data_IF_850076984018
#
_entry.id   IF_850076984018
#
_cell.length_a   1.000
_cell.length_b   1.000
_cell.length_c   1.000
_cell.angle_alpha   90.00
_cell.angle_beta   90.00
_cell.angle_gamma   90.00
#
_symmetry.space_group_name_H-M   'P 1'
#
loop_
_entity.id
_entity.type
_entity.pdbx_description
1 polymer ?
#
# COMPACT_ATOMS: atom_id res chain seq x y z
N UNK A 1 -27.73 -40.99 23.38
CA UNK A 1 -28.64 -41.03 21.69
C UNK A 1 -28.13 -40.03 21.97
N UNK A 2 -27.19 -39.34 21.27
CA UNK A 2 -26.71 -37.95 20.67
C UNK A 2 -27.07 -38.06 18.93
N UNK A 3 -27.62 -36.73 18.41
CA UNK A 3 -27.44 -36.10 17.07
C UNK A 3 -28.24 -34.80 17.05
N UNK A 4 -27.37 -33.90 16.95
CA UNK A 4 -27.56 -32.50 16.91
C UNK A 4 -26.40 -32.01 15.89
N UNK A 5 -26.83 -32.20 14.36
CA UNK A 5 -26.30 -31.92 13.39
C UNK A 5 -25.89 -30.30 12.83
N UNK A 6 -25.09 -29.85 13.84
CA UNK A 6 -24.59 -28.51 13.78
C UNK A 6 -23.70 -28.25 12.15
N UNK A 7 -24.71 -27.70 11.74
CA UNK A 7 -24.58 -27.34 10.42
C UNK A 7 -23.47 -25.90 10.48
N UNK A 8 -22.51 -26.03 9.76
CA UNK A 8 -21.63 -24.71 9.81
C UNK A 8 -22.61 -23.53 8.80
N UNK A 9 -22.17 -21.86 9.26
CA UNK A 9 -22.88 -20.72 8.50
C UNK A 9 -22.28 -21.06 7.08
N UNK A 10 -23.14 -20.73 6.49
CA UNK A 10 -22.71 -20.25 4.96
C UNK A 10 -21.68 -18.65 4.50
N UNK A 11 -20.41 -19.06 4.44
CA UNK A 11 -19.62 -18.43 4.32
C UNK A 11 -19.41 -17.43 3.01
N UNK A 12 -20.58 -17.85 2.07
CA UNK A 12 -20.66 -17.29 0.51
C UNK A 12 -21.45 -15.68 0.42
N UNK A 13 -21.31 -14.75 1.41
CA UNK A 13 -21.72 -13.42 1.47
C UNK A 13 -20.53 -12.69 1.81
N UNK A 14 -19.31 -13.08 0.77
CA UNK A 14 -18.46 -11.96 0.48
C UNK A 14 -18.89 -10.54 -0.09
N UNK A 15 -19.09 -9.64 0.92
CA UNK A 15 -19.16 -8.18 0.71
C UNK A 15 -18.01 -7.98 -0.02
N UNK A 16 -18.13 -7.82 -1.47
CA UNK A 16 -16.65 -7.56 -1.82
C UNK A 16 -16.80 -5.78 -2.00
N UNK A 17 -15.66 -5.26 -1.90
CA UNK A 17 -15.56 -3.65 -2.13
C UNK A 17 -15.75 -3.04 -3.25
N UNK A 18 -16.56 -3.94 -4.15
CA UNK A 18 -17.14 -2.95 -5.62
C UNK A 18 -17.64 -1.72 -5.44
N UNK A 19 -18.29 -0.88 -4.07
CA UNK A 19 -18.84 0.06 -3.60
C UNK A 19 -18.10 0.89 -3.57
N UNK A 20 -16.52 1.00 -3.04
CA UNK A 20 -15.27 1.72 -2.57
C UNK A 20 -15.29 3.13 -4.15
N UNK A 21 -15.65 2.43 -5.62
CA UNK A 21 -15.45 2.86 -7.05
C UNK A 21 -16.56 3.32 -7.63
N UNK A 22 -17.41 3.15 -6.81
CA UNK A 22 -18.95 3.15 -7.84
C UNK A 22 -19.15 4.87 -7.59
N UNK A 23 -18.81 5.85 -8.16
CA UNK A 23 -18.91 6.70 -8.75
C UNK A 23 -18.53 7.69 -9.97
N UNK A 24 -19.12 7.11 -11.06
CA UNK A 24 -19.11 7.91 -12.48
C UNK A 24 -20.07 7.25 -13.97
N UNK A 25 -21.00 8.31 -14.61
CA UNK A 25 -21.63 7.53 -15.77
C UNK A 25 -20.58 7.24 -17.28
N UNK A 26 -20.91 5.89 -17.23
CA UNK A 26 -20.52 5.42 -18.51
C UNK A 26 -20.16 6.28 -19.48
N UNK A 27 -19.02 6.99 -19.78
CA UNK A 27 -18.57 6.97 -21.53
C UNK A 27 -17.79 5.84 -21.42
N UNK A 28 -17.84 5.39 -22.66
CA UNK A 28 -16.54 4.33 -22.49
C UNK A 28 -15.21 5.32 -23.71
N UNK A 29 -14.59 5.23 -22.06
CA UNK A 29 -13.64 6.03 -22.75
C UNK A 29 -12.44 5.20 -23.62
N UNK A 30 -12.18 5.67 -24.48
CA UNK A 30 -11.02 4.64 -25.02
C UNK A 30 -9.47 4.90 -24.75
N UNK A 31 -9.30 4.10 -23.97
CA UNK A 31 -8.11 3.67 -23.23
C UNK A 31 -7.08 3.81 -24.25
N UNK A 32 -5.79 4.53 -24.11
CA UNK A 32 -4.48 4.55 -24.53
C UNK A 32 -4.01 2.86 -24.00
N UNK A 33 -2.77 2.68 -25.36
CA UNK A 33 -2.04 1.79 -24.51
C UNK A 33 -0.69 2.43 -24.75
N UNK A 34 -0.46 3.69 -25.36
CA UNK A 34 0.83 4.74 -25.87
C UNK A 34 1.55 4.83 -23.32
N UNK A 35 2.44 4.43 -23.64
CA UNK A 35 3.30 5.05 -22.43
C UNK A 35 2.68 6.86 -22.28
N UNK A 36 2.56 6.98 -20.74
CA UNK A 36 2.11 8.73 -20.66
C UNK A 36 3.62 9.41 -20.92
N UNK A 37 3.32 10.94 -21.17
CA UNK A 37 4.11 11.61 -21.09
C UNK A 37 4.57 12.00 -19.48
N UNK A 38 5.76 12.39 -18.96
CA UNK A 38 6.42 13.14 -17.95
C UNK A 38 5.23 13.76 -16.97
N UNK A 39 4.81 14.53 -17.39
CA UNK A 39 3.62 15.06 -16.39
C UNK A 39 2.59 14.74 -16.32
N UNK A 40 2.00 13.43 -16.93
CA UNK A 40 0.82 12.53 -16.85
C UNK A 40 1.46 11.82 -15.59
N UNK A 41 2.76 10.68 -15.98
CA UNK A 41 3.26 10.24 -14.77
C UNK A 41 3.11 10.86 -13.28
N UNK A 42 3.85 12.25 -13.03
CA UNK A 42 3.58 12.97 -11.95
C UNK A 42 2.51 12.74 -11.64
N UNK A 43 0.98 13.34 -12.14
CA UNK A 43 -0.05 13.10 -11.86
C UNK A 43 -0.71 11.86 -11.42
N UNK A 44 -0.17 11.20 -11.96
CA UNK A 44 -0.41 9.53 -11.50
C UNK A 44 -0.17 9.56 -10.43
N UNK A 45 1.17 9.65 -9.69
CA UNK A 45 1.80 9.09 -8.84
C UNK A 45 1.06 9.91 -7.54
N UNK A 46 1.00 11.07 -7.89
CA UNK A 46 0.64 11.96 -6.87
C UNK A 46 -1.11 11.49 -6.70
N UNK A 47 -2.07 11.33 -7.31
CA UNK A 47 -3.12 10.86 -7.58
C UNK A 47 -2.91 9.22 -6.51
N UNK A 48 -1.86 8.13 -7.18
CA UNK A 48 -2.21 6.94 -6.31
C UNK A 48 -1.71 7.37 -4.69
N UNK A 49 -0.47 8.15 -4.71
CA UNK A 49 -0.48 8.27 -3.09
C UNK A 49 -1.62 8.84 -2.51
N UNK A 50 -2.58 9.69 -2.69
CA UNK A 50 -3.35 10.47 -2.61
C UNK A 50 -4.40 8.96 -2.32
N UNK A 51 -4.98 8.02 -3.17
CA UNK A 51 -5.55 7.13 -3.24
C UNK A 51 -5.05 6.03 -1.57
N UNK A 52 -3.71 5.94 -1.59
CA UNK A 52 -3.25 5.05 -0.48
C UNK A 52 -2.90 5.93 0.85
N UNK A 53 -3.45 7.07 0.88
CA UNK A 53 -3.54 7.86 2.16
C UNK A 53 -4.93 8.05 2.44
N UNK A 54 -5.61 7.90 1.89
CA UNK A 54 -7.35 8.11 2.08
C UNK A 54 -8.01 7.23 2.73
N UNK A 55 -8.67 7.25 4.07
CA UNK A 55 -9.21 6.72 5.00
C UNK A 55 -9.98 5.70 4.48
N UNK A 56 -10.81 5.47 3.91
CA UNK A 56 -10.99 4.08 3.03
C UNK A 56 -10.32 2.91 2.90
N UNK A 57 -9.20 3.68 2.42
CA UNK A 57 -7.82 2.85 1.63
C UNK A 57 -6.89 1.89 3.05
N UNK A 58 -6.50 3.16 3.50
CA UNK A 58 -6.51 3.26 5.13
C UNK A 58 -6.73 1.63 6.00
N UNK A 59 -7.90 2.05 6.09
CA UNK A 59 -9.08 1.12 6.83
C UNK A 59 -8.89 -0.41 6.27
N UNK A 60 -8.49 -0.18 5.05
CA UNK A 60 -8.51 -1.81 3.72
C UNK A 60 -7.13 -2.58 4.24
N UNK A 61 -6.21 -1.85 4.27
CA UNK A 61 -5.05 -1.75 4.66
C UNK A 61 -4.96 -2.47 5.84
N UNK A 62 -5.42 -1.91 7.06
CA UNK A 62 -5.85 -1.99 8.36
C UNK A 62 -6.41 -3.47 8.61
N UNK A 63 -7.52 -3.76 7.63
CA UNK A 63 -8.01 -4.92 7.80
C UNK A 63 -6.77 -6.09 6.91
N UNK A 64 -6.32 -6.35 5.93
CA UNK A 64 -5.52 -7.17 5.62
C UNK A 64 -3.68 -6.93 5.90
N UNK A 65 -3.65 -6.37 7.48
CA UNK A 65 -2.24 -5.80 7.45
C UNK A 65 -1.41 -7.12 7.95
N UNK A 66 -2.17 -8.39 8.02
CA UNK A 66 -1.08 -9.46 7.88
C UNK A 66 -1.30 -10.52 7.07
N UNK A 67 -1.87 -9.97 5.93
CA UNK A 67 -1.61 -11.06 4.86
C UNK A 67 -1.04 -9.97 3.49
N UNK A 68 -0.11 -10.57 2.99
CA UNK A 68 0.76 -10.10 2.18
C UNK A 68 0.17 -9.79 0.58
N UNK A 69 -0.45 -11.21 0.61
CA UNK A 69 -1.07 -11.63 -0.68
C UNK A 69 -2.26 -9.84 -0.89
N UNK A 70 -3.06 -10.10 -0.05
CA UNK A 70 -4.19 -9.58 0.30
C UNK A 70 -3.43 -7.45 -0.05
N UNK A 71 -2.60 -7.19 0.90
CA UNK A 71 -2.54 -6.27 0.40
C UNK A 71 -1.70 -5.68 -0.79
N UNK A 72 -0.78 -6.63 -1.67
CA UNK A 72 -0.48 -6.89 -3.08
C UNK A 72 -1.35 -6.47 -3.60
N UNK A 73 -2.77 -7.11 -3.74
CA UNK A 73 -3.92 -7.17 -4.43
C UNK A 73 -4.27 -5.74 -4.65
N UNK A 74 -4.74 -5.24 -3.69
CA UNK A 74 -4.98 -3.76 -3.08
C UNK A 74 -4.37 -2.96 -3.87
N UNK A 75 -2.98 -2.72 -3.33
CA UNK A 75 -2.04 -1.93 -4.18
C UNK A 75 -2.15 -1.55 -5.85
N UNK A 76 -1.95 -3.39 -6.26
CA UNK A 76 -2.68 -3.46 -8.12
C UNK A 76 -3.71 -2.97 -8.19
N UNK A 77 -5.10 -2.84 -7.91
CA UNK A 77 -6.09 -2.41 -7.74
C UNK A 77 -6.10 -0.88 -7.72
N UNK A 78 -5.28 -0.40 -6.88
CA UNK A 78 -5.19 0.97 -7.08
C UNK A 78 -4.68 1.62 -8.07
N UNK A 79 -3.70 1.16 -8.61
CA UNK A 79 -2.78 1.09 -9.46
C UNK A 79 -3.39 1.10 -11.23
N UNK A 80 -4.05 0.19 -10.90
CA UNK A 80 -5.16 0.03 -12.15
C UNK A 80 -5.92 0.88 -12.19
N UNK A 81 -6.68 1.15 -11.30
CA UNK A 81 -7.35 2.11 -11.22
C UNK A 81 -6.98 3.85 -11.85
N UNK A 82 -5.94 3.43 -10.79
CA UNK A 82 -5.28 5.20 -11.38
C UNK A 82 -4.40 5.33 -12.82
N UNK A 83 -4.25 4.39 -13.77
CA UNK A 83 -3.82 4.34 -15.14
C UNK A 83 -5.06 4.40 -15.73
N UNK A 84 -6.43 3.69 -15.75
CA UNK A 84 -7.89 4.06 -16.20
C UNK A 84 -8.09 5.68 -16.13
N UNK A 85 -8.32 6.03 -14.76
CA UNK A 85 -8.50 7.33 -14.60
C UNK A 85 -7.76 7.98 -15.35
N UNK A 86 -6.63 7.82 -15.69
CA UNK A 86 -6.02 9.28 -16.75
C UNK A 86 -5.76 8.27 -17.99
N UNK A 87 -6.42 7.52 -18.34
CA UNK A 87 -7.36 6.83 -19.94
C UNK A 87 -6.48 5.74 -20.37
N UNK A 88 -5.17 5.69 -19.42
CA UNK A 88 -4.55 3.97 -20.13
C UNK A 88 -5.08 2.79 -19.62
N UNK A 89 -4.36 1.85 -20.73
CA UNK A 89 -5.04 0.84 -20.19
C UNK A 89 -3.86 -0.09 -19.05
N UNK A 90 -2.85 0.35 -19.20
CA UNK A 90 -1.19 -0.59 -18.62
C UNK A 90 -0.82 -0.57 -17.48
N UNK A 91 -0.54 -0.75 -16.32
CA UNK A 91 0.05 -0.51 -14.86
C UNK A 91 1.34 -0.83 -15.83
N UNK A 92 2.11 -0.89 -16.70
CA UNK A 92 3.57 -0.55 -17.01
C UNK A 92 3.40 0.93 -17.40
N UNK A 93 2.72 1.43 -17.55
CA UNK A 93 2.45 3.23 -17.24
C UNK A 93 2.82 3.83 -16.21
N UNK A 94 2.65 2.79 -15.20
CA UNK A 94 3.37 3.68 -13.46
C UNK A 94 4.57 2.75 -13.41
N UNK A 95 4.23 1.58 -13.27
CA UNK A 95 5.23 0.05 -12.78
C UNK A 95 6.92 0.87 -13.91
N UNK A 96 7.17 1.51 -14.70
CA UNK A 96 8.18 1.46 -15.52
C UNK A 96 8.35 2.91 -15.37
N UNK A 97 8.05 3.48 -14.38
CA UNK A 97 8.06 5.46 -14.14
C UNK A 97 9.29 6.05 -13.80
N UNK A 98 10.09 4.70 -12.92
CA UNK A 98 11.55 5.07 -12.42
C UNK A 98 12.56 5.20 -13.72
N UNK A 99 12.42 3.73 -14.42
CA UNK A 99 13.42 3.34 -15.38
C UNK A 99 13.33 4.66 -16.50
N UNK A 100 12.00 5.43 -16.75
CA UNK A 100 11.61 5.65 -17.93
C UNK A 100 12.19 7.63 -17.24
N UNK A 101 12.29 7.91 -16.22
CA UNK A 101 12.49 9.23 -15.46
C UNK A 101 13.37 9.39 -14.59
N UNK A 102 14.56 8.68 -14.67
CA UNK A 102 15.24 8.21 -13.50
C UNK A 102 15.60 9.43 -12.95
N UNK A 103 15.52 10.82 -13.15
CA UNK A 103 16.04 12.00 -12.65
C UNK A 103 15.06 12.57 -11.96
N UNK A 104 14.11 12.35 -12.40
CA UNK A 104 12.61 12.97 -11.70
C UNK A 104 12.61 13.31 -10.25
N UNK A 105 12.48 14.52 -9.67
CA UNK A 105 12.68 13.72 -8.01
C UNK A 105 11.45 13.51 -7.42
N UNK A 106 10.06 13.77 -8.11
CA UNK A 106 8.84 13.27 -7.18
C UNK A 106 8.99 11.79 -7.56
N UNK A 107 8.87 11.34 -8.98
CA UNK A 107 9.00 10.10 -9.62
C UNK A 107 9.96 9.30 -8.16
N UNK A 108 11.34 9.32 -8.00
CA UNK A 108 12.12 9.14 -7.07
C UNK A 108 11.76 9.15 -5.62
N UNK A 109 10.83 9.66 -5.01
CA UNK A 109 10.79 10.08 -4.25
C UNK A 109 9.30 9.16 -3.55
N UNK A 110 8.50 8.95 -4.89
CA UNK A 110 7.48 8.06 -4.90
C UNK A 110 7.90 6.71 -4.71
N UNK A 111 8.56 6.28 -5.07
CA UNK A 111 9.21 4.55 -5.51
C UNK A 111 9.96 4.52 -4.30
N UNK A 112 10.62 5.43 -3.53
CA UNK A 112 11.35 5.52 -2.38
C UNK A 112 10.17 5.29 -1.23
N UNK A 113 9.19 6.17 -0.71
CA UNK A 113 8.32 6.10 0.14
C UNK A 113 7.27 5.29 -0.36
N UNK A 114 6.87 3.91 -1.46
CA UNK A 114 6.17 3.13 -1.57
C UNK A 114 6.68 1.83 -0.86
N UNK A 115 7.34 1.85 -0.66
CA UNK A 115 8.60 0.34 -0.36
C UNK A 115 8.18 0.83 1.48
N UNK A 116 7.89 1.34 2.01
CA UNK A 116 7.44 2.41 3.32
C UNK A 116 5.65 1.79 3.42
N UNK A 117 5.63 0.64 4.29
CA UNK A 117 4.16 0.94 4.82
C UNK A 117 3.49 2.05 5.00
N UNK A 118 2.72 2.65 4.49
CA UNK A 118 2.62 4.24 4.48
C UNK A 118 1.38 4.06 5.57
N UNK A 119 1.57 4.67 6.54
CA UNK A 119 0.77 4.91 7.47
C UNK A 119 0.56 6.13 7.31
N UNK A 120 -0.23 7.06 7.43
CA UNK A 120 -0.66 8.18 7.83
C UNK A 120 0.30 8.92 9.56
N UNK A 121 1.40 9.55 9.60
CA UNK A 121 1.40 9.96 10.41
C UNK A 121 3.10 10.79 10.50
N UNK A 122 3.20 11.66 10.85
CA UNK A 122 4.58 12.37 11.15
C UNK A 122 4.76 11.77 13.00
N UNK A 123 5.59 10.96 12.97
CA UNK A 123 6.48 10.83 14.50
C UNK A 123 6.16 12.09 14.76
N UNK A 124 5.57 12.24 16.15
CA UNK A 124 5.74 13.38 16.59
C UNK A 124 6.87 13.04 17.89
N UNK A 125 7.47 13.73 18.63
CA UNK A 125 8.27 13.75 19.62
C UNK A 125 7.53 13.42 20.64
N UNK A 126 7.89 12.44 21.64
CA UNK A 126 7.12 12.40 22.94
C UNK A 126 5.48 11.12 22.51
N UNK A 127 5.71 10.99 20.80
CA UNK A 127 4.20 9.34 20.86
C UNK A 127 4.83 8.49 21.26
N UNK A 128 4.24 7.60 21.79
CA UNK A 128 4.57 6.23 22.00
C UNK A 128 4.83 5.38 20.95
N UNK A 129 6.06 4.57 21.03
CA UNK A 129 6.31 4.12 19.43
C UNK A 129 5.64 2.74 19.96
N UNK A 130 5.16 1.64 18.33
CA UNK A 130 4.83 0.76 18.89
C UNK A 130 5.46 -0.57 18.82
N UNK A 131 5.94 -1.16 19.72
CA UNK A 131 6.74 -2.50 19.66
C UNK A 131 6.18 -3.51 18.45
N UNK A 132 7.63 -3.25 17.70
CA UNK A 132 7.59 -4.36 16.64
C UNK A 132 8.37 -5.26 16.30
N UNK A 133 7.72 -6.41 15.94
CA UNK A 133 8.62 -7.71 15.45
C UNK A 133 10.07 -7.53 14.81
N UNK A 134 10.69 -7.67 15.29
CA UNK A 134 12.18 -7.65 14.61
C UNK A 134 13.03 -8.94 14.84
N UNK A 135 14.18 -8.88 13.82
CA UNK A 135 15.41 -10.10 13.60
C UNK A 135 16.17 -9.35 14.04
N UNK A 136 17.20 -10.20 14.84
CA UNK A 136 18.81 -10.23 14.82
C UNK A 136 19.58 -10.71 13.37
N UNK A 137 20.67 -9.99 13.35
CA UNK A 137 21.81 -10.47 12.13
C UNK A 137 22.22 -11.91 12.12
N UNK A 138 21.73 -12.55 13.51
CA UNK A 138 21.57 -14.09 13.09
C UNK A 138 20.36 -14.81 12.67
N UNK A 139 19.76 -14.15 12.99
CA UNK A 139 18.16 -14.30 12.34
C UNK A 139 16.97 -14.81 13.40
N UNK A 140 17.35 -14.24 14.94
CA UNK A 140 16.89 -14.73 15.59
C UNK A 140 15.68 -13.76 16.08
N UNK A 141 14.64 -14.51 16.60
CA UNK A 141 12.94 -13.02 16.49
C UNK A 141 13.10 -12.35 17.78
N UNK A 142 13.07 -10.90 17.96
CA UNK A 142 13.25 -10.21 18.88
C UNK A 142 12.27 -8.50 18.60
N UNK A 143 11.83 -7.88 19.76
CA UNK A 143 11.29 -6.90 19.73
C UNK A 143 11.90 -5.53 19.39
N UNK A 144 11.19 -4.66 19.80
CA UNK A 144 12.24 -3.17 19.48
C UNK A 144 12.27 -3.19 20.60
N UNK A 145 10.90 -3.14 21.70
CA UNK A 145 10.56 -3.05 23.12
C UNK A 145 11.94 -3.71 24.48
N UNK A 146 12.09 -4.65 23.70
CA UNK A 146 13.24 -5.88 24.16
C UNK A 146 15.01 -5.12 23.93
N UNK A 147 15.26 -4.57 22.96
CA UNK A 147 15.95 -3.41 22.71
C UNK A 147 16.35 -2.18 23.22
N UNK A 148 15.34 -1.60 23.76
CA UNK A 148 15.79 -0.73 24.85
C UNK A 148 15.71 -0.69 26.18
N UNK A 149 16.63 0.18 26.64
CA UNK A 149 17.58 -0.07 27.62
C UNK A 149 17.15 1.88 28.80
N UNK A 150 16.84 1.62 29.35
CA UNK A 150 16.57 2.96 30.29
C UNK A 150 17.89 3.90 30.49
N UNK A 151 19.16 3.35 29.64
CA UNK A 151 20.03 4.32 30.03
C UNK A 151 20.85 4.69 28.84
N UNK A 152 20.29 4.12 27.60
CA UNK A 152 21.10 4.18 26.09
C UNK A 152 20.23 4.36 25.37
N UNK A 153 20.41 5.64 24.82
CA UNK A 153 19.40 5.71 23.74
C UNK A 153 19.29 4.95 22.38
N UNK A 154 18.31 4.62 21.95
CA UNK A 154 17.92 3.61 20.87
C UNK A 154 18.08 4.33 19.14
N UNK A 155 18.76 3.52 18.72
CA UNK A 155 18.93 4.76 17.24
C UNK A 155 18.33 3.53 16.36
N UNK A 156 17.09 3.58 15.46
CA UNK A 156 16.33 3.21 14.56
C UNK A 156 16.88 3.55 13.20
N UNK A 157 17.87 2.86 12.46
CA UNK A 157 18.03 2.59 10.47
C UNK A 157 17.79 1.96 10.27
N UNK A 158 17.07 2.72 9.04
CA UNK A 158 16.08 2.31 8.19
C UNK A 158 16.40 2.23 6.87
N UNK A 159 16.45 0.76 5.89
CA UNK A 159 17.45 1.62 4.89
C UNK A 159 16.65 0.15 4.30
N UNK A 160 16.26 0.76 2.83
CA UNK A 160 15.97 -0.46 1.70
C UNK A 160 17.35 -0.41 0.59
N UNK A 161 16.87 -2.15 0.62
CA UNK A 161 18.48 -2.41 -0.37
C UNK A 161 17.21 -3.11 -1.96
N UNK A 162 17.51 -2.62 -2.88
CA UNK A 162 17.09 -2.84 -4.00
C UNK A 162 17.97 -3.96 -5.10
#
# INVERSE_FOLDING_TARGET
MTDATDKPPDVNNRLYPDDIFSCASEKQQILSDDLPPLETVRKMIEYETFLRLSDPIQQVFDLYHKDDNAITMVLDLIQQHVVEHFGYRHVNALRTAISRFPDDPVIKEAFYVKHNKITQGLVNQGQCVIDVKLFTLDGEPTTLFSQITPEQPLILFAGSTT
#
